data_IF_659031839337
#
_entry.id   IF_659031839337
#
_cell.length_a   1.000
_cell.length_b   1.000
_cell.length_c   1.000
_cell.angle_alpha   90.00
_cell.angle_beta   90.00
_cell.angle_gamma   90.00
#
_symmetry.space_group_name_H-M   'P 1'
#
loop_
_entity.id
_entity.type
_entity.pdbx_description
1 polymer ?
#
# COMPACT_ATOMS: atom_id res chain seq x y z
N UNK A 1 -6.72 15.19 8.27
CA UNK A 1 -7.14 13.93 7.58
C UNK A 1 -6.28 12.98 7.68
N UNK A 2 -7.16 11.91 8.48
CA UNK A 2 -6.65 10.63 8.95
C UNK A 2 -6.48 9.18 8.32
N UNK A 3 -5.50 8.36 8.27
CA UNK A 3 -5.73 7.64 7.23
C UNK A 3 -6.08 6.52 7.73
N UNK A 4 -7.36 6.65 8.26
CA UNK A 4 -8.37 5.48 8.93
C UNK A 4 -9.43 4.86 7.77
N UNK A 5 -9.39 3.33 7.66
CA UNK A 5 -10.35 2.50 7.30
C UNK A 5 -12.23 3.29 7.85
N UNK A 6 -12.88 2.51 6.82
CA UNK A 6 -14.25 2.77 7.00
C UNK A 6 -14.68 2.73 8.71
N UNK A 7 -14.08 1.93 9.47
CA UNK A 7 -14.27 2.11 10.85
C UNK A 7 -13.85 2.54 11.82
N UNK A 8 -12.52 3.45 11.43
CA UNK A 8 -11.73 4.47 11.77
C UNK A 8 -10.75 4.32 12.40
N UNK A 9 -9.91 3.48 11.66
CA UNK A 9 -8.97 2.71 12.04
C UNK A 9 -7.68 3.12 11.66
N UNK A 10 -6.80 3.95 12.54
CA UNK A 10 -5.61 4.29 11.71
C UNK A 10 -4.40 3.35 11.45
N UNK A 11 -4.27 2.98 10.22
CA UNK A 11 -3.43 2.20 10.09
C UNK A 11 -3.05 0.27 10.17
N UNK A 12 -4.67 0.15 9.51
CA UNK A 12 -5.39 -1.47 10.75
C UNK A 12 -4.13 -2.59 10.42
N UNK A 13 -3.59 -2.23 9.12
CA UNK A 13 -2.49 -3.56 8.62
C UNK A 13 -1.45 -3.39 8.21
N UNK A 14 -0.31 -3.93 9.03
CA UNK A 14 1.25 -4.14 9.05
C UNK A 14 1.46 -5.62 8.29
N UNK A 15 1.73 -5.31 7.29
CA UNK A 15 2.60 -6.67 6.05
C UNK A 15 3.50 -6.31 6.53
N UNK A 16 4.56 -7.82 6.95
CA UNK A 16 6.28 -8.18 6.70
C UNK A 16 6.10 -8.77 5.38
N UNK A 17 7.41 -7.76 4.73
CA UNK A 17 7.52 -7.90 3.56
C UNK A 17 9.08 -8.28 3.23
N UNK A 18 9.80 -8.68 2.13
CA UNK A 18 10.71 -9.21 1.95
C UNK A 18 11.64 -7.82 1.73
N UNK A 19 12.65 -7.33 2.08
CA UNK A 19 13.64 -6.29 1.66
C UNK A 19 13.52 -6.20 -0.14
N UNK A 20 13.29 -5.08 -0.40
CA UNK A 20 13.06 -5.22 -2.23
C UNK A 20 12.16 -5.72 -2.65
N UNK A 21 10.71 -5.48 -1.95
CA UNK A 21 9.32 -5.82 -1.99
C UNK A 21 8.79 -4.57 -2.54
N UNK A 22 8.47 -4.17 -3.95
CA UNK A 22 7.30 -3.24 -4.69
C UNK A 22 5.81 -2.92 -4.12
N UNK A 23 5.05 -1.84 -3.93
CA UNK A 23 3.51 -2.07 -3.64
C UNK A 23 3.21 -2.69 -4.59
N UNK A 24 3.64 -3.18 -5.54
CA UNK A 24 2.54 -4.21 -6.26
C UNK A 24 2.64 -4.93 -5.57
N UNK A 25 3.49 -5.61 -5.28
CA UNK A 25 3.86 -7.65 -4.33
C UNK A 25 2.92 -7.04 -3.28
N UNK A 26 2.96 -5.63 -2.18
CA UNK A 26 2.60 -5.40 -1.11
C UNK A 26 0.54 -5.76 -1.46
N UNK A 27 -0.04 -5.57 -2.89
CA UNK A 27 -0.80 -5.54 -3.53
C UNK A 27 -1.64 -6.85 -3.53
N UNK A 28 -0.55 -7.48 -4.11
CA UNK A 28 -0.48 -9.37 -4.25
C UNK A 28 -0.93 -9.52 -2.91
N UNK A 29 -0.40 -9.32 -1.99
CA UNK A 29 -0.41 -10.08 -0.27
C UNK A 29 -1.34 -9.46 0.38
N UNK A 30 -1.86 -8.45 -0.25
CA UNK A 30 -3.86 -7.82 0.66
C UNK A 30 -4.80 -9.05 -0.15
N UNK A 31 -4.56 -9.14 -1.42
CA UNK A 31 -5.52 -9.78 -1.80
C UNK A 31 -5.06 -9.57 -3.50
N UNK A 32 -5.21 -10.89 -4.37
CA UNK A 32 -4.96 -10.71 -5.66
C UNK A 32 -5.79 -10.15 -6.21
N UNK A 33 -6.98 -10.00 -6.42
CA UNK A 33 -7.63 -8.70 -6.87
C UNK A 33 -7.41 -7.53 -6.68
N UNK A 34 -6.80 -6.89 -6.19
CA UNK A 34 -6.19 -5.77 -5.68
C UNK A 34 -4.75 -5.94 -6.46
N UNK A 35 -4.21 -7.06 -6.42
CA UNK A 35 -3.23 -6.86 -7.17
C UNK A 35 -2.92 -6.75 -9.24
N UNK A 36 -4.17 -7.63 -9.35
CA UNK A 36 -4.39 -7.73 -10.69
C UNK A 36 -5.17 -6.08 -11.15
N UNK A 37 -5.96 -5.81 -10.41
CA UNK A 37 -6.15 -4.32 -10.31
C UNK A 37 -4.89 -3.26 -9.99
N UNK A 38 -4.16 -3.25 -10.02
CA UNK A 38 -3.19 -2.68 -9.08
C UNK A 38 -2.68 -1.40 -10.09
N UNK A 39 -3.18 0.04 -9.92
CA UNK A 39 -2.52 0.77 -10.90
C UNK A 39 -1.35 1.58 -10.63
N UNK A 40 -1.24 2.09 -9.21
CA UNK A 40 -0.18 2.70 -8.99
C UNK A 40 -0.11 3.04 -7.19
N UNK A 41 1.00 2.93 -6.68
CA UNK A 41 0.80 3.05 -5.08
C UNK A 41 1.26 4.70 -4.57
N UNK A 42 0.62 5.07 -3.39
CA UNK A 42 1.18 6.55 -3.05
C UNK A 42 1.58 6.40 -1.86
N UNK A 43 2.47 6.92 -1.31
CA UNK A 43 3.00 6.91 -0.03
C UNK A 43 2.56 8.34 0.59
N UNK A 44 1.48 7.83 1.98
CA UNK A 44 0.61 8.51 2.36
C UNK A 44 1.35 9.57 3.17
N UNK A 45 2.44 9.32 3.73
CA UNK A 45 2.98 10.48 4.14
C UNK A 45 3.71 11.15 3.81
N UNK A 46 4.38 11.03 2.11
CA UNK A 46 4.50 12.06 1.52
C UNK A 46 3.28 12.84 0.57
N UNK A 47 2.70 12.23 0.09
CA UNK A 47 1.67 12.05 -1.00
C UNK A 47 1.77 11.94 -2.04
N UNK A 48 3.11 11.38 -2.19
CA UNK A 48 3.88 10.71 -3.77
C UNK A 48 3.38 9.66 -4.06
N UNK A 49 3.70 9.77 -5.64
CA UNK A 49 3.36 7.79 -6.50
C UNK A 49 4.91 7.45 -5.68
N UNK A 50 4.59 6.64 -5.11
CA UNK A 50 5.74 5.12 -5.21
C UNK A 50 6.26 4.55 -6.10
N UNK A 51 7.62 5.01 -6.64
CA UNK A 51 8.31 4.35 -8.15
C UNK A 51 9.56 3.46 -7.89
N UNK A 52 9.40 3.70 -6.15
CA UNK A 52 10.63 2.58 -5.28
C UNK A 52 10.30 1.35 -4.68
N UNK A 53 10.74 0.69 -4.16
CA UNK A 53 11.00 -0.52 -3.01
C UNK A 53 10.57 -0.45 -1.66
N UNK A 54 9.80 -0.90 -1.30
CA UNK A 54 9.23 -0.46 0.57
C UNK A 54 10.47 -0.19 1.47
N UNK A 55 10.05 0.37 2.15
CA UNK A 55 11.07 0.87 2.86
C UNK A 55 10.24 0.40 4.36
N UNK A 56 10.91 0.05 5.30
CA UNK A 56 10.38 -0.28 7.08
C UNK A 56 9.61 1.22 6.95
N UNK A 57 8.10 0.95 7.74
CA UNK A 57 7.40 1.85 8.23
C UNK A 57 7.13 2.68 7.16
N UNK A 58 7.20 2.40 5.83
CA UNK A 58 6.15 3.02 4.85
C UNK A 58 4.80 2.77 4.39
N UNK A 59 4.06 4.08 4.69
CA UNK A 59 2.78 3.87 4.88
C UNK A 59 2.60 4.23 3.35
N UNK A 60 1.69 3.26 2.45
CA UNK A 60 1.20 2.86 1.44
C UNK A 60 -0.31 2.95 1.55
N UNK A 61 -0.23 4.09 0.40
CA UNK A 61 -2.33 3.84 -0.14
C UNK A 61 -1.75 3.36 -1.37
N UNK A 62 -2.59 1.76 -1.40
CA UNK A 62 -2.58 1.06 -2.63
C UNK A 62 -3.59 1.74 -3.67
N UNK A 63 -3.75 2.13 -4.98
CA UNK A 63 -4.87 2.54 -6.08
C UNK A 63 -4.96 1.19 -7.30
N UNK A 64 -6.42 1.20 -6.57
CA UNK A 64 -6.70 0.00 -7.80
C UNK A 64 -7.93 -0.28 -8.74
N UNK A 65 -7.89 -0.44 -9.74
CA UNK A 65 -9.60 -0.23 -10.74
C UNK A 65 -10.33 -1.20 -10.33
N UNK A 66 -10.02 -2.18 -9.59
CA UNK A 66 -11.09 -2.81 -9.62
C UNK A 66 -11.37 -2.65 -7.72
#
# INVERSE_FOLDING_TARGET
AKFTDKKGNVLPDAFLMKRGSTAHDLAYQVHTDIGEGFLHAVDARRKMRIGRELEDGDVVKIVSTR
#
